data_IF_592630380612
#
_entry.id   IF_592630380612
#
_cell.length_a   1.000
_cell.length_b   1.000
_cell.length_c   1.000
_cell.angle_alpha   90.00
_cell.angle_beta   90.00
_cell.angle_gamma   90.00
#
_symmetry.space_group_name_H-M   'P 1'
#
loop_
_entity.id
_entity.type
_entity.pdbx_description
1 polymer ?
#
# COMPACT_ATOMS: atom_id res chain seq x y z
N UNK A 1 -93.51 -4.57 -25.48
CA UNK A 1 -93.00 -4.62 -23.88
C UNK A 1 -91.39 -4.21 -24.30
N UNK A 2 -90.94 -2.59 -23.97
CA UNK A 2 -89.56 -2.52 -24.13
C UNK A 2 -88.73 -3.19 -22.73
N UNK A 3 -87.81 -3.84 -22.28
CA UNK A 3 -87.11 -4.24 -21.52
C UNK A 3 -85.68 -3.73 -21.50
N UNK A 4 -85.32 -2.31 -21.19
CA UNK A 4 -83.97 -2.15 -20.58
C UNK A 4 -83.45 -2.61 -19.64
N UNK A 5 -82.57 -3.38 -20.03
CA UNK A 5 -81.82 -3.64 -18.91
C UNK A 5 -80.10 -3.62 -19.39
N UNK A 6 -79.55 -2.25 -18.44
CA UNK A 6 -78.19 -1.64 -18.77
C UNK A 6 -77.11 -2.33 -18.46
N UNK A 7 -76.23 -2.50 -19.38
CA UNK A 7 -74.72 -3.07 -19.27
C UNK A 7 -74.01 -2.25 -18.42
N UNK A 8 -73.49 -2.36 -16.96
CA UNK A 8 -72.97 -2.30 -16.25
C UNK A 8 -71.29 -2.83 -16.78
N UNK A 9 -70.43 -1.95 -17.34
CA UNK A 9 -69.43 -2.48 -18.15
C UNK A 9 -68.39 -1.21 -17.74
N UNK A 10 -67.86 -0.81 -16.47
CA UNK A 10 -66.63 -0.09 -16.22
C UNK A 10 -66.87 -0.25 -14.67
N UNK A 11 -65.28 -0.83 -13.84
CA UNK A 11 -65.14 -0.83 -12.55
C UNK A 11 -63.88 -1.78 -12.67
N UNK A 12 -63.68 -2.80 -12.97
CA UNK A 12 -62.20 -3.39 -13.24
C UNK A 12 -60.94 -2.86 -13.57
N UNK A 13 -61.12 -1.99 -14.21
CA UNK A 13 -59.81 -1.58 -14.93
C UNK A 13 -59.15 -0.15 -14.38
N UNK A 14 -60.19 0.03 -13.41
CA UNK A 14 -60.31 1.04 -12.65
C UNK A 14 -59.69 0.90 -11.15
N UNK A 15 -59.70 -0.50 -10.41
CA UNK A 15 -59.61 -1.11 -9.60
C UNK A 15 -58.17 -1.10 -9.62
N UNK A 16 -57.81 -1.80 -10.95
CA UNK A 16 -56.35 -2.47 -11.15
C UNK A 16 -55.20 -1.41 -11.07
N UNK A 17 -55.61 -0.39 -11.88
CA UNK A 17 -54.57 0.96 -11.77
C UNK A 17 -54.67 1.99 -10.49
N UNK A 18 -55.89 1.87 -9.78
CA UNK A 18 -55.57 2.33 -8.50
C UNK A 18 -54.83 1.41 -7.50
N UNK A 19 -55.05 0.28 -7.41
CA UNK A 19 -54.26 -0.79 -6.87
C UNK A 19 -52.58 -0.46 -7.42
N UNK A 20 -52.27 -0.55 -8.48
CA UNK A 20 -51.06 0.13 -8.83
C UNK A 20 -50.20 1.05 -8.66
N UNK A 21 -51.18 2.15 -8.80
CA UNK A 21 -50.89 3.30 -8.39
C UNK A 21 -50.35 3.18 -6.43
N UNK A 22 -51.26 3.11 -5.78
CA UNK A 22 -51.20 2.76 -4.48
C UNK A 22 -49.50 1.87 -4.02
N UNK A 23 -49.50 0.81 -4.56
CA UNK A 23 -48.57 0.14 -4.39
C UNK A 23 -46.92 0.62 -5.34
N UNK A 24 -47.08 1.57 -6.04
CA UNK A 24 -46.14 2.58 -6.81
C UNK A 24 -45.75 3.31 -5.37
N UNK A 25 -47.02 4.10 -4.75
CA UNK A 25 -46.62 5.04 -3.57
C UNK A 25 -46.09 4.15 -2.63
N UNK A 26 -46.24 3.21 -1.99
CA UNK A 26 -45.77 2.63 -1.16
C UNK A 26 -44.42 2.45 -1.52
N UNK A 27 -43.80 1.65 -2.88
CA UNK A 27 -42.86 1.34 -3.23
C UNK A 27 -41.93 2.26 -3.32
N UNK A 28 -42.44 3.50 -3.39
CA UNK A 28 -41.58 5.14 -3.66
C UNK A 28 -41.40 5.54 -2.24
N UNK A 29 -42.17 5.69 -0.83
CA UNK A 29 -42.27 5.71 0.25
C UNK A 29 -41.24 4.76 0.28
N UNK A 30 -41.19 3.81 0.92
CA UNK A 30 -40.17 2.64 0.89
C UNK A 30 -38.55 2.97 0.45
N UNK A 31 -38.56 2.91 -0.73
CA UNK A 31 -37.15 3.18 -1.34
C UNK A 31 -36.41 4.54 -0.87
N UNK A 32 -37.58 5.62 -0.75
CA UNK A 32 -36.86 6.94 -0.18
C UNK A 32 -36.42 7.21 1.32
N UNK A 33 -37.64 5.99 1.93
CA UNK A 33 -36.91 5.88 3.46
C UNK A 33 -35.82 4.68 3.57
N UNK A 34 -35.34 4.33 3.01
CA UNK A 34 -34.19 3.20 2.60
C UNK A 34 -33.25 3.62 2.20
N UNK A 35 -33.17 4.68 1.37
CA UNK A 35 -32.28 5.91 1.27
C UNK A 35 -32.06 6.90 2.05
N UNK A 36 -32.68 7.31 2.86
CA UNK A 36 -32.51 8.14 3.69
C UNK A 36 -32.02 7.13 4.73
N UNK A 37 -32.23 6.12 5.66
CA UNK A 37 -31.35 5.43 6.51
C UNK A 37 -29.92 5.23 5.92
N UNK A 38 -30.01 4.58 4.54
CA UNK A 38 -28.29 4.01 3.97
C UNK A 38 -27.66 5.62 4.14
N UNK A 39 -28.42 7.00 3.97
CA UNK A 39 -27.80 7.83 3.62
C UNK A 39 -27.02 8.18 4.99
N UNK A 40 -27.85 8.06 6.19
CA UNK A 40 -27.16 8.11 7.45
C UNK A 40 -26.15 7.19 8.21
N UNK A 41 -26.46 6.43 7.87
CA UNK A 41 -25.81 5.11 8.10
C UNK A 41 -24.44 4.83 7.47
N UNK A 42 -24.35 5.61 6.16
CA UNK A 42 -22.80 5.50 5.62
C UNK A 42 -21.64 6.06 6.40
N UNK A 43 -22.51 7.39 6.94
CA UNK A 43 -21.16 8.06 7.79
C UNK A 43 -20.71 7.77 8.97
N UNK A 44 -21.25 6.53 9.35
CA UNK A 44 -21.09 6.07 10.80
C UNK A 44 -19.85 4.82 10.14
N UNK A 45 -20.27 4.27 9.19
CA UNK A 45 -19.78 3.30 8.63
C UNK A 45 -18.52 3.80 8.19
N UNK A 46 -18.10 4.36 6.98
CA UNK A 46 -16.93 5.17 6.86
C UNK A 46 -15.83 5.65 7.80
N UNK A 47 -16.79 5.91 8.83
CA UNK A 47 -15.28 6.59 10.04
C UNK A 47 -15.11 5.07 10.91
N UNK A 48 -15.79 4.05 11.40
CA UNK A 48 -15.43 2.64 11.72
C UNK A 48 -15.17 2.08 10.55
N UNK A 49 -15.04 2.22 9.43
CA UNK A 49 -13.67 1.68 8.65
C UNK A 49 -12.61 2.16 8.54
N UNK A 50 -12.39 3.50 8.70
CA UNK A 50 -11.19 4.07 8.82
C UNK A 50 -10.48 4.34 9.68
N UNK A 51 -11.24 4.07 11.12
CA UNK A 51 -10.76 3.68 12.02
C UNK A 51 -10.30 2.55 12.44
N UNK A 52 -10.65 1.51 12.04
CA UNK A 52 -10.06 -0.16 11.69
C UNK A 52 -9.18 -0.21 10.79
N UNK A 53 -9.06 0.52 9.71
CA UNK A 53 -7.92 0.18 8.83
C UNK A 53 -6.87 0.72 9.51
N UNK A 54 -7.02 2.38 10.59
CA UNK A 54 -5.61 2.59 11.14
C UNK A 54 -5.46 1.79 12.04
N UNK A 55 -6.40 1.15 13.01
CA UNK A 55 -5.70 0.04 13.90
C UNK A 55 -5.20 -1.39 13.51
N UNK A 56 -5.80 -1.72 12.51
CA UNK A 56 -5.02 -2.36 11.78
C UNK A 56 -3.42 -1.77 10.92
N UNK A 57 -3.49 -0.91 10.46
CA UNK A 57 -1.83 0.14 10.14
C UNK A 57 -1.27 -0.17 10.85
N UNK A 58 -1.50 0.49 12.45
CA UNK A 58 -1.08 0.24 13.98
C UNK A 58 -0.58 -0.88 14.35
N UNK A 59 -1.22 -1.77 14.07
CA UNK A 59 -1.27 -3.07 14.83
C UNK A 59 0.36 -3.69 13.93
N UNK A 60 0.59 -3.38 12.74
CA UNK A 60 1.38 -3.76 12.06
C UNK A 60 2.78 -2.85 12.20
N UNK A 61 2.73 -1.86 11.96
CA UNK A 61 3.36 -0.33 12.52
C UNK A 61 3.25 0.23 13.80
N UNK A 62 3.77 -0.30 15.04
CA UNK A 62 3.58 0.60 16.05
C UNK A 62 3.90 1.85 16.03
N UNK A 63 5.09 2.20 15.20
CA UNK A 63 6.31 3.01 15.40
C UNK A 63 5.87 4.17 14.50
N UNK A 64 4.72 3.77 13.72
CA UNK A 64 4.87 4.77 12.40
C UNK A 64 4.18 6.09 13.31
N UNK A 65 4.53 7.39 12.30
CA UNK A 65 3.84 8.34 12.95
C UNK A 65 2.96 8.55 11.59
N UNK A 66 2.97 8.49 10.61
CA UNK A 66 2.30 8.48 9.43
C UNK A 66 2.26 7.33 8.47
N UNK A 67 0.94 7.12 7.36
CA UNK A 67 0.31 6.17 7.09
C UNK A 67 0.15 7.32 5.84
N UNK A 68 1.31 6.90 4.33
CA UNK A 68 0.72 7.94 2.91
C UNK A 68 1.04 6.84 2.34
N UNK A 69 -0.58 6.68 1.59
CA UNK A 69 -1.04 5.65 0.32
C UNK A 69 0.03 6.61 -1.08
N UNK A 70 0.86 6.25 -1.60
CA UNK A 70 1.44 6.32 -3.23
C UNK A 70 0.39 7.06 -4.41
N UNK A 71 0.73 7.68 -4.60
CA UNK A 71 0.12 8.22 -5.85
C UNK A 71 0.52 7.61 -7.25
N UNK A 72 -0.41 6.84 -7.89
CA UNK A 72 -0.08 5.91 -9.58
C UNK A 72 0.85 4.37 -8.93
N UNK A 73 0.27 4.00 -7.47
CA UNK A 73 0.84 2.75 -7.82
C UNK A 73 -0.27 1.78 -8.40
N UNK A 74 -0.01 0.86 -9.50
CA UNK A 74 -0.77 -0.37 -10.43
C UNK A 74 -0.78 -1.17 -9.21
N UNK A 75 -1.98 -1.50 -8.80
CA UNK A 75 -2.00 -2.63 -7.82
C UNK A 75 -2.93 -3.63 -8.44
N UNK A 76 -1.90 -4.63 -8.52
CA UNK A 76 -2.24 -6.34 -8.55
C UNK A 76 -3.64 -6.98 -8.71
N UNK A 77 -4.29 -6.75 -9.52
CA UNK A 77 -5.72 -7.64 -9.13
C UNK A 77 -5.72 -9.02 -10.19
N UNK A 78 -5.62 -10.21 -9.76
CA UNK A 78 -5.79 -11.36 -10.30
C UNK A 78 -6.49 -12.58 -9.46
N UNK A 79 -7.39 -13.14 -10.29
CA UNK A 79 -8.61 -14.28 -10.10
C UNK A 79 -8.85 -14.04 -8.76
N UNK A 80 -9.47 -12.91 -8.30
CA UNK A 80 -9.93 -12.73 -7.14
C UNK A 80 -9.28 -12.12 -6.25
N UNK A 81 -7.90 -12.13 -6.05
CA UNK A 81 -6.62 -12.08 -5.28
C UNK A 81 -6.71 -10.13 -5.71
N UNK A 82 -5.97 -9.24 -4.75
CA UNK A 82 -5.78 -8.27 -4.99
C UNK A 82 -5.65 -7.09 -4.01
N UNK A 83 -4.31 -6.82 -4.16
CA UNK A 83 -4.50 -5.55 -3.27
C UNK A 83 -5.06 -4.02 -3.77
N UNK A 84 -5.86 -4.04 -2.06
CA UNK A 84 -7.35 -2.94 -2.52
C UNK A 84 -6.47 -1.64 -1.97
N UNK A 85 -5.14 -1.65 -1.42
CA UNK A 85 -4.42 -0.16 -0.88
C UNK A 85 -3.15 -0.27 -0.64
N UNK A 86 -2.32 0.58 -1.04
CA UNK A 86 -1.04 0.41 -0.26
C UNK A 86 -0.65 1.38 0.65
N UNK A 87 -0.23 1.38 1.57
CA UNK A 87 0.37 2.58 2.33
C UNK A 87 1.80 2.47 2.92
N UNK A 88 2.31 3.65 3.17
CA UNK A 88 4.27 3.69 3.58
C UNK A 88 4.16 4.05 4.93
N UNK A 89 4.42 3.49 5.99
CA UNK A 89 4.50 3.54 7.20
C UNK A 89 6.29 4.42 7.48
N UNK A 90 5.83 6.03 7.28
CA UNK A 90 6.39 6.76 7.60
C UNK A 90 7.21 7.16 9.06
N UNK A 91 8.48 7.18 9.46
CA UNK A 91 8.83 7.87 10.87
C UNK A 91 9.49 9.07 10.56
N UNK A 92 9.45 10.44 10.91
CA UNK A 92 10.25 11.79 10.86
C UNK A 92 11.03 11.37 9.87
N UNK A 93 10.26 11.59 8.78
CA UNK A 93 10.39 11.77 7.19
C UNK A 93 11.12 10.57 6.48
N UNK A 94 11.16 9.01 7.46
CA UNK A 94 11.60 8.09 6.54
C UNK A 94 10.91 6.82 7.03
N UNK A 95 11.17 6.33 5.50
CA UNK A 95 10.14 5.06 4.86
C UNK A 95 10.11 4.01 6.10
N UNK A 96 9.44 3.71 6.97
CA UNK A 96 10.19 2.53 7.85
C UNK A 96 9.28 0.92 7.44
N UNK A 97 8.89 1.24 6.38
CA UNK A 97 8.23 -0.21 5.87
C UNK A 97 6.70 0.20 4.80
N UNK A 98 6.62 -0.82 4.68
CA UNK A 98 5.45 -0.76 3.80
C UNK A 98 3.99 -1.47 4.31
N UNK A 99 2.73 -0.81 3.91
CA UNK A 99 1.36 -1.76 4.38
C UNK A 99 0.55 -1.88 3.37
N UNK A 100 0.01 -3.02 3.24
CA UNK A 100 -0.97 -3.63 2.27
C UNK A 100 -2.33 -4.00 2.95
N UNK A 101 -3.34 -3.62 1.89
CA UNK A 101 -4.79 -4.45 2.31
C UNK A 101 -4.78 -4.64 1.14
N UNK A 102 -4.90 -6.27 1.50
CA UNK A 102 -5.12 -7.60 0.44
C UNK A 102 -6.29 -7.88 0.84
N UNK A 103 -6.73 -8.29 -0.34
CA UNK A 103 -7.71 -9.21 -0.21
C UNK A 103 -6.87 -10.43 -1.18
N UNK A 104 -7.78 -11.63 0.28
CA UNK A 104 -7.11 -12.88 -0.74
C UNK A 104 -8.21 -14.00 -1.95
N UNK A 105 -7.11 -14.71 -2.46
CA UNK A 105 -8.41 -15.13 -3.63
C UNK A 105 -10.00 -16.45 -3.00
N UNK A 106 -9.98 -16.89 -3.58
CA UNK A 106 -11.26 -17.99 -2.92
C UNK A 106 -10.88 -18.28 -1.61
N UNK A 107 -11.56 -17.99 -0.66
CA UNK A 107 -11.37 -18.73 0.71
C UNK A 107 -12.14 -20.06 0.59
N UNK A 108 -12.74 -20.45 1.90
CA UNK A 108 -13.67 -21.45 1.71
C UNK A 108 -14.90 -20.94 1.97
N UNK A 109 -15.55 -19.99 2.16
CA UNK A 109 -16.41 -19.63 1.90
C UNK A 109 -16.90 -17.69 1.48
N UNK A 110 -15.51 -17.38 1.02
CA UNK A 110 -15.79 -16.25 0.16
C UNK A 110 -14.28 -15.43 0.22
N UNK A 111 -14.36 -14.29 -0.48
CA UNK A 111 -12.79 -12.96 0.06
C UNK A 111 -12.38 -13.28 1.45
N UNK A 112 -11.36 -13.26 2.27
CA UNK A 112 -10.51 -12.56 3.00
C UNK A 112 -10.48 -11.57 2.85
N UNK A 113 -9.89 -10.09 3.66
CA UNK A 113 -9.18 -8.91 3.59
C UNK A 113 -8.50 -8.97 5.09
N UNK A 114 -7.12 -8.82 4.50
CA UNK A 114 -6.41 -8.50 5.32
C UNK A 114 -5.15 -7.33 5.05
N UNK A 115 -4.63 -7.25 6.78
CA UNK A 115 -3.71 -5.74 6.26
C UNK A 115 -2.29 -6.77 6.70
N UNK A 116 -1.45 -6.19 5.58
CA UNK A 116 0.03 -6.77 5.82
C UNK A 116 0.79 -5.39 5.93
N UNK A 117 1.92 -6.18 6.80
CA UNK A 117 3.17 -5.30 6.97
C UNK A 117 4.78 -5.88 6.44
N UNK A 118 5.35 -4.89 5.61
CA UNK A 118 6.60 -5.49 5.02
C UNK A 118 7.63 -4.56 5.37
N UNK A 119 8.38 -5.12 6.00
CA UNK A 119 10.07 -4.29 6.54
C UNK A 119 10.95 -3.92 5.06
N UNK A 120 11.58 -3.08 5.01
CA UNK A 120 12.32 -2.57 4.32
C UNK A 120 13.33 -3.83 3.81
N UNK A 121 13.30 -4.66 4.55
CA UNK A 121 14.09 -6.05 4.14
C UNK A 121 13.56 -7.31 3.93
N UNK A 122 12.28 -6.83 3.45
CA UNK A 122 11.33 -7.34 2.65
C UNK A 122 10.63 -8.93 3.71
N UNK A 123 10.96 -8.72 4.89
CA UNK A 123 10.75 -9.85 5.60
C UNK A 123 8.98 -8.70 6.65
N UNK A 124 8.07 -9.77 7.01
CA UNK A 124 6.94 -9.45 7.30
C UNK A 124 7.04 -8.64 8.83
N UNK A 125 6.29 -7.22 8.78
CA UNK A 125 6.05 -6.80 10.14
C UNK A 125 5.44 -7.62 11.38
N UNK A 126 4.36 -7.25 10.45
CA UNK A 126 2.95 -8.06 11.00
C UNK A 126 2.05 -8.02 10.34
N UNK A 127 1.01 -9.00 10.09
CA UNK A 127 -0.36 -8.99 9.89
C UNK A 127 -1.69 -8.74 10.65
N UNK A 128 -2.54 -8.54 10.00
CA UNK A 128 -3.73 -8.71 10.57
C UNK A 128 -4.78 -9.29 9.63
N UNK A 129 -5.91 -10.20 9.76
CA UNK A 129 -7.09 -10.57 9.19
C UNK A 129 -8.16 -9.36 10.01
N UNK A 130 -9.22 -8.70 9.17
CA UNK A 130 -10.30 -7.96 8.95
C UNK A 130 -11.09 -8.30 8.69
N UNK A 131 -11.28 -8.81 7.29
CA UNK A 131 -12.71 -9.71 7.18
C UNK A 131 -12.65 -11.08 6.99
N UNK A 132 -13.03 -11.98 7.34
CA UNK A 132 -13.26 -13.14 7.22
C UNK A 132 -14.69 -13.85 7.26
N UNK A 133 -16.19 -12.25 7.40
CA UNK A 133 -17.12 -12.77 7.49
C UNK A 133 -17.47 -14.35 6.73
N UNK A 134 -16.92 -14.47 5.46
CA UNK A 134 -17.53 -15.35 5.08
C UNK A 134 -17.09 -16.91 5.07
N UNK A 135 -16.02 -16.93 5.90
CA UNK A 135 -15.70 -18.15 6.58
C UNK A 135 -16.60 -19.21 7.62
N UNK A 136 -16.27 -20.45 7.64
CA UNK A 136 -17.45 -21.02 8.73
C UNK A 136 -16.81 -20.91 10.10
N UNK A 137 -17.25 -20.53 11.10
CA UNK A 137 -17.49 -19.77 12.39
C UNK A 137 -17.12 -21.25 13.02
N UNK A 138 -16.20 -20.79 13.85
CA UNK A 138 -14.88 -22.18 15.22
C UNK A 138 -13.90 -22.94 13.82
N UNK A 139 -14.38 -22.64 12.29
CA UNK A 139 -12.91 -23.36 11.80
C UNK A 139 -12.29 -22.69 11.32
N UNK A 140 -12.58 -22.02 9.57
CA UNK A 140 -12.21 -20.92 8.88
C UNK A 140 -12.13 -19.67 9.64
N UNK A 141 -12.79 -19.37 10.40
CA UNK A 141 -12.90 -17.85 11.38
C UNK A 141 -11.50 -17.79 11.96
N UNK A 142 -10.88 -18.94 12.64
CA UNK A 142 -10.01 -18.55 13.43
C UNK A 142 -8.70 -18.08 12.70
N UNK A 143 -8.77 -17.76 11.49
CA UNK A 143 -7.84 -16.82 11.12
C UNK A 143 -8.07 -15.40 11.44
N UNK A 144 -9.24 -14.85 11.83
CA UNK A 144 -9.12 -13.70 12.73
C UNK A 144 -8.66 -13.98 14.28
N UNK A 145 -8.00 -15.15 14.70
CA UNK A 145 -7.17 -15.26 15.80
C UNK A 145 -5.59 -14.65 15.88
N UNK A 146 -5.46 -13.97 16.65
CA UNK A 146 -3.74 -13.40 16.86
C UNK A 146 -2.58 -14.44 16.86
N UNK A 147 -3.33 -15.80 17.51
CA UNK A 147 -2.21 -16.78 16.92
C UNK A 147 -1.93 -17.07 15.80
N UNK A 148 -2.97 -17.19 14.68
CA UNK A 148 -2.37 -17.50 13.71
C UNK A 148 -1.67 -16.50 12.74
N UNK A 149 -2.12 -14.91 13.06
CA UNK A 149 -1.50 -14.06 12.08
C UNK A 149 -0.10 -13.75 12.91
N UNK A 150 -0.19 -14.13 14.13
CA UNK A 150 1.36 -13.67 14.57
C UNK A 150 2.46 -14.47 14.08
N UNK A 151 2.12 -16.30 13.37
CA UNK A 151 2.92 -16.53 12.85
C UNK A 151 4.07 -16.31 11.82
N UNK A 152 3.03 -15.33 10.72
CA UNK A 152 3.59 -14.84 9.81
C UNK A 152 4.71 -13.92 10.56
N UNK A 153 4.42 -12.55 11.35
CA UNK A 153 5.84 -12.16 12.05
C UNK A 153 7.37 -12.55 11.50
N UNK A 154 7.83 -11.95 10.73
CA UNK A 154 9.42 -12.31 10.41
C UNK A 154 9.53 -13.43 9.41
N UNK A 155 8.92 -13.66 8.73
CA UNK A 155 8.82 -14.41 7.70
C UNK A 155 9.00 -13.68 6.28
N UNK A 156 9.23 -14.40 5.36
CA UNK A 156 9.90 -13.65 4.03
C UNK A 156 9.36 -14.44 2.60
N UNK A 157 8.55 -14.57 1.86
CA UNK A 157 8.91 -15.07 0.31
C UNK A 157 9.78 -16.05 0.48
N UNK A 158 9.57 -17.31 -0.37
CA UNK A 158 8.61 -17.99 -0.36
C UNK A 158 8.21 -18.53 0.90
N UNK A 159 6.46 -18.46 1.21
CA UNK A 159 5.97 -18.93 2.23
C UNK A 159 5.30 -20.35 1.50
N UNK A 160 5.04 -21.30 2.99
CA UNK A 160 4.25 -22.61 2.86
C UNK A 160 3.54 -22.87 4.02
N UNK A 161 2.10 -23.65 4.00
CA UNK A 161 1.93 -24.21 5.45
C UNK A 161 2.48 -25.46 5.73
N UNK A 162 1.90 -25.91 6.58
CA UNK A 162 2.26 -27.31 6.87
C UNK A 162 1.04 -27.61 7.94
N UNK A 163 0.44 -29.14 8.13
CA UNK A 163 -0.74 -29.22 8.55
C UNK A 163 -0.17 -30.26 9.92
N UNK A 164 -0.22 -30.18 11.54
CA UNK A 164 0.03 -30.58 12.76
C UNK A 164 1.22 -29.60 12.98
N UNK A 165 1.46 -28.37 12.91
CA UNK A 165 2.90 -27.41 13.58
C UNK A 165 3.48 -26.59 12.63
N UNK A 166 3.99 -25.86 13.30
CA UNK A 166 5.10 -24.93 12.00
C UNK A 166 6.15 -25.62 11.87
N UNK A 167 6.39 -26.24 10.43
CA UNK A 167 7.44 -26.74 10.56
C UNK A 167 8.71 -26.40 8.97
N UNK A 168 9.46 -25.44 9.99
CA UNK A 168 9.95 -24.21 8.98
C UNK A 168 9.80 -22.84 9.13
N UNK A 169 11.22 -22.01 8.71
CA UNK A 169 11.09 -20.47 8.91
C UNK A 169 10.06 -20.03 8.63
N UNK A 170 9.70 -20.43 7.32
CA UNK A 170 8.69 -19.25 6.62
C UNK A 170 7.52 -20.34 5.95
N UNK A 171 7.43 -21.26 7.35
CA UNK A 171 6.06 -22.58 6.87
C UNK A 171 5.16 -21.69 7.99
N UNK A 172 3.76 -21.60 7.74
CA UNK A 172 2.80 -21.46 8.84
C UNK A 172 1.92 -22.78 9.30
N UNK A 173 1.20 -23.23 10.60
CA UNK A 173 0.59 -23.77 10.83
C UNK A 173 -0.93 -24.01 10.19
N UNK A 174 -1.16 -24.74 9.95
CA UNK A 174 -2.61 -24.74 8.77
C UNK A 174 -3.80 -25.06 10.37
N UNK A 175 -4.66 -24.23 10.14
CA UNK A 175 -6.01 -24.09 11.21
C UNK A 175 -6.67 -25.62 10.52
N UNK A 176 -6.58 -26.13 11.87
CA UNK A 176 -7.06 -27.76 11.19
C UNK A 176 -9.07 -27.71 11.04
N UNK A 177 -8.78 -28.56 9.94
CA UNK A 177 -10.32 -28.33 9.28
C UNK A 177 -10.51 -27.30 8.52
N UNK A 178 -9.39 -26.42 8.22
CA UNK A 178 -10.00 -25.04 7.43
C UNK A 178 -8.39 -24.91 6.80
N UNK A 179 -7.87 -25.80 5.94
CA UNK A 179 -6.76 -25.97 4.75
C UNK A 179 -6.97 -24.80 3.89
N UNK A 180 -8.45 -25.11 3.26
CA UNK A 180 -8.68 -23.99 2.09
C UNK A 180 -8.24 -22.49 2.79
N UNK A 181 -8.89 -21.91 3.79
CA UNK A 181 -8.84 -21.09 4.01
C UNK A 181 -7.37 -20.58 4.56
N UNK A 182 -6.29 -21.29 5.17
CA UNK A 182 -5.29 -21.32 5.80
C UNK A 182 -4.36 -21.09 4.31
N UNK A 183 -4.80 -22.01 3.04
CA UNK A 183 -4.32 -21.81 1.58
C UNK A 183 -4.21 -20.69 1.10
N UNK A 184 -5.44 -19.84 1.25
CA UNK A 184 -5.77 -18.75 0.50
C UNK A 184 -5.36 -17.68 1.44
N UNK A 185 -5.06 -17.52 2.34
CA UNK A 185 -4.39 -16.91 2.93
C UNK A 185 -2.67 -17.02 2.66
N UNK A 186 -2.08 -17.75 2.98
CA UNK A 186 -0.85 -17.90 2.90
C UNK A 186 -0.40 -17.41 1.37
N UNK A 187 -1.15 -17.74 0.68
CA UNK A 187 -0.81 -17.80 -0.92
C UNK A 187 -0.74 -16.14 -1.22
N UNK A 188 -2.04 -15.27 -0.72
CA UNK A 188 -2.04 -14.15 -1.01
C UNK A 188 -1.15 -13.10 -0.23
N UNK A 189 -0.60 -13.79 0.86
CA UNK A 189 0.64 -12.85 1.80
C UNK A 189 1.74 -13.18 0.31
N UNK A 190 1.89 -14.06 0.41
CA UNK A 190 3.06 -14.66 -0.66
C UNK A 190 3.67 -13.92 -1.97
N UNK A 191 2.18 -14.00 -2.35
CA UNK A 191 1.90 -12.82 -3.69
C UNK A 191 2.17 -11.65 -3.68
N UNK A 192 1.55 -11.38 -2.18
CA UNK A 192 1.76 -9.51 -2.09
C UNK A 192 3.60 -9.01 -1.18
N UNK A 193 4.24 -10.24 -0.62
CA UNK A 193 5.23 -9.97 -0.78
C UNK A 193 5.91 -10.07 -1.90
N UNK A 194 5.82 -10.71 -2.75
CA UNK A 194 6.45 -10.89 -4.12
C UNK A 194 6.29 -9.51 -5.14
N UNK A 195 4.80 -9.10 -5.25
CA UNK A 195 4.80 -7.88 -5.92
C UNK A 195 5.36 -6.67 -4.86
N UNK A 196 5.44 -6.54 -3.92
CA UNK A 196 6.11 -5.73 -3.23
C UNK A 196 7.50 -5.90 -3.58
N UNK A 197 8.31 -6.52 -3.62
CA UNK A 197 9.72 -6.78 -3.58
C UNK A 197 9.74 -5.96 -5.30
N UNK A 198 8.96 -6.37 -6.06
CA UNK A 198 9.26 -5.66 -7.22
C UNK A 198 8.76 -4.38 -7.54
N UNK A 199 7.40 -4.12 -7.17
CA UNK A 199 7.07 -2.48 -6.56
C UNK A 199 8.69 -1.55 -5.82
N UNK A 200 9.17 -1.70 -5.11
CA UNK A 200 10.51 -1.26 -4.38
C UNK A 200 11.64 -1.44 -5.26
N UNK A 201 11.41 -1.89 -6.04
CA UNK A 201 12.68 -1.97 -7.05
C UNK A 201 12.39 -0.90 -8.27
N UNK A 202 11.07 -0.43 -8.21
CA UNK A 202 10.84 0.70 -9.41
C UNK A 202 10.49 1.96 -8.66
N UNK A 203 10.65 1.77 -7.33
CA UNK A 203 10.93 3.45 -6.14
C UNK A 203 12.31 3.80 -6.52
N UNK A 204 12.31 5.43 -6.97
CA UNK A 204 13.66 6.02 -6.55
C UNK A 204 14.08 5.25 -5.18
N UNK A 205 15.83 4.92 -5.51
CA UNK A 205 16.42 4.76 -3.90
C UNK A 205 16.10 6.48 -2.99
N UNK A 206 15.43 5.85 -1.97
CA UNK A 206 15.48 7.02 -0.84
C UNK A 206 17.01 7.36 -0.18
N UNK A 207 17.25 8.94 -1.05
CA UNK A 207 18.18 9.56 -0.87
C UNK A 207 18.48 9.58 0.60
N UNK A 208 19.27 9.36 1.04
CA UNK A 208 19.88 9.25 2.69
C UNK A 208 20.35 10.86 2.93
N UNK A 209 19.96 11.40 3.30
CA UNK A 209 20.39 13.20 2.90
C UNK A 209 21.31 13.09 4.05
N UNK A 210 22.60 12.59 4.08
CA UNK A 210 23.36 12.14 5.18
C UNK A 210 24.87 11.43 4.54
N UNK A 211 25.15 12.06 3.06
CA UNK A 211 26.68 12.03 2.83
C UNK A 211 27.16 12.58 1.49
N UNK A 212 27.26 13.96 1.55
CA UNK A 212 27.98 14.81 0.57
C UNK A 212 28.85 15.79 1.48
N UNK A 213 29.82 15.44 2.64
CA UNK A 213 30.77 16.35 2.80
C UNK A 213 32.27 15.33 2.33
N UNK A 214 32.81 15.88 1.37
CA UNK A 214 34.52 15.55 0.83
C UNK A 214 34.00 15.24 -0.41
N UNK A 215 33.93 15.97 -1.76
CA UNK A 215 34.59 16.31 -2.34
C UNK A 215 36.60 16.24 -2.04
N UNK A 216 37.32 15.02 -2.17
CA UNK A 216 38.15 15.05 -2.52
C UNK A 216 38.64 15.35 -3.63
N UNK A 217 39.47 16.32 -4.12
CA UNK A 217 39.61 16.48 -5.46
C UNK A 217 41.12 16.19 -5.27
N UNK A 218 41.77 14.99 -6.13
CA UNK A 218 43.03 14.72 -5.88
C UNK A 218 43.29 14.04 -7.72
N UNK A 219 44.19 14.40 -8.34
CA UNK A 219 44.77 14.99 -9.65
C UNK A 219 44.92 13.57 -10.41
N UNK A 220 44.59 13.42 -11.41
CA UNK A 220 45.87 13.18 -12.61
C UNK A 220 45.54 12.03 -13.10
N UNK A 221 45.55 11.30 -14.21
CA UNK A 221 46.12 11.63 -15.30
C UNK A 221 45.46 10.28 -16.91
N UNK A 222 45.21 10.82 -17.83
CA UNK A 222 45.65 10.07 -18.77
C UNK A 222 45.63 10.75 -19.73
N UNK A 223 46.67 10.73 -20.78
CA UNK A 223 47.32 11.46 -22.40
C UNK A 223 46.34 10.83 -23.27
N UNK A 224 46.08 11.98 -23.74
CA UNK A 224 45.83 11.35 -25.48
C UNK A 224 46.11 12.26 -26.51
N UNK A 225 47.79 11.14 -27.10
CA UNK A 225 47.35 11.61 -28.46
C UNK A 225 47.77 12.60 -29.32
N UNK A 226 49.04 13.00 -29.91
CA UNK A 226 49.73 13.57 -30.76
C UNK A 226 48.95 13.69 -32.34
N UNK A 227 49.28 15.01 -33.55
CA UNK A 227 49.47 14.76 -34.66
C UNK A 227 48.34 14.78 -35.37
N UNK A 228 47.80 16.28 -35.91
CA UNK A 228 48.55 16.25 -37.24
C UNK A 228 48.33 18.23 -37.27
N UNK A 229 48.48 18.95 -38.79
CA UNK A 229 48.11 19.81 -39.43
C UNK A 229 48.05 21.08 -39.30
N UNK A 230 49.48 22.08 -38.97
CA UNK A 230 49.67 23.06 -39.68
C UNK A 230 48.80 23.55 -40.86
N UNK A 231 48.83 24.65 -40.12
CA UNK A 231 47.92 26.09 -41.02
C UNK A 231 47.65 27.19 -40.56
N UNK A 232 48.74 28.50 -40.65
CA UNK A 232 48.50 29.57 -40.97
C UNK A 232 48.29 31.26 -39.93
N UNK A 233 48.27 32.11 -39.96
CA UNK A 233 48.40 33.04 -39.78
C UNK A 233 48.58 33.65 -38.00
N UNK A 234 49.60 33.97 -37.78
CA UNK A 234 50.54 35.68 -37.58
C UNK A 234 49.20 36.64 -37.05
N UNK A 235 49.33 36.74 -35.91
CA UNK A 235 49.70 38.02 -35.07
C UNK A 235 50.66 38.35 -34.33
N UNK A 236 50.86 39.50 -34.40
CA UNK A 236 52.59 40.03 -33.34
C UNK A 236 51.92 40.56 -31.62
N UNK A 237 53.41 41.00 -31.34
CA UNK A 237 53.10 42.08 -30.04
C UNK A 237 53.21 41.56 -28.23
N UNK A 238 54.70 41.08 -27.88
CA UNK A 238 55.50 41.90 -27.66
C UNK A 238 55.08 42.63 -26.28
N UNK A 239 56.21 42.87 -25.71
CA UNK A 239 55.97 44.15 -24.36
C UNK A 239 55.72 43.18 -23.06
N UNK A 240 56.31 42.23 -21.88
CA UNK A 240 57.49 43.55 -21.59
C UNK A 240 56.87 43.54 -20.46
N UNK A 241 57.64 42.91 -18.99
CA UNK A 241 58.28 44.12 -17.75
C UNK A 241 57.52 44.53 -17.19
N UNK A 242 57.48 44.31 -15.84
CA UNK A 242 58.35 44.14 -14.38
C UNK A 242 57.87 45.09 -13.16
N UNK A 243 57.99 44.36 -11.86
CA UNK A 243 58.45 44.83 -10.78
C UNK A 243 57.31 45.39 -9.72
N UNK A 244 57.86 44.75 -8.80
CA UNK A 244 58.52 45.23 -7.60
C UNK A 244 57.54 45.96 -6.51
N UNK A 245 57.70 45.28 -5.38
CA UNK A 245 58.20 45.16 -4.46
C UNK A 245 57.34 45.36 -2.97
N UNK A 246 57.65 44.51 -1.81
CA UNK A 246 57.72 45.26 0.11
C UNK A 246 56.48 45.00 0.20
N UNK A 247 55.92 44.71 1.64
CA UNK A 247 57.51 45.15 2.48
C UNK A 247 56.63 44.31 3.83
N UNK A 248 57.31 43.37 4.53
CA UNK A 248 57.29 43.49 5.94
C UNK A 248 55.96 43.00 7.02
N UNK A 249 56.08 42.75 7.98
CA UNK A 249 56.80 42.15 9.17
C UNK A 249 56.29 41.42 10.33
N UNK A 250 56.58 40.19 10.68
CA UNK A 250 56.41 39.80 12.14
C UNK A 250 54.95 39.86 12.80
N UNK A 251 54.63 38.73 13.56
CA UNK A 251 55.54 37.78 14.89
C UNK A 251 54.25 37.04 15.12
N UNK A 252 53.74 36.02 16.07
CA UNK A 252 54.22 35.42 16.57
C UNK A 252 53.46 34.61 17.95
N UNK A 253 53.76 33.77 18.72
CA UNK A 253 53.51 33.08 19.53
C UNK A 253 52.49 31.81 19.51
N UNK A 254 52.70 30.58 19.72
CA UNK A 254 52.92 29.96 20.96
C UNK A 254 51.50 29.85 21.64
N UNK A 255 51.38 29.04 22.13
CA UNK A 255 51.22 27.39 23.02
C UNK A 255 50.14 26.58 22.84
N UNK A 256 50.63 25.44 23.16
CA UNK A 256 49.45 24.12 23.60
C UNK A 256 49.35 23.87 24.56
N UNK A 257 47.80 22.88 24.17
CA UNK A 257 47.64 21.72 25.34
C UNK A 257 47.21 22.55 26.66
N UNK A 258 45.93 21.77 26.64
CA UNK A 258 45.76 20.66 27.26
C UNK A 258 44.41 20.46 27.27
#
# INVERSE_FOLDING_TARGET
>A
MKGVVQKKKENGVSLIFRNALILCLITMIAGVALAFVYALTRDPISKAEYKEEQDACRAVFADADAFVQPEGADLPADDGWCIEKLYFAKKAEKTLGYVMRVRTGAGYGGDIVLVLGVKPDGKISGMRVIDASGESPGLGARCLDSDFSNQFTGMQSPLTYTKGGQSGANAVDAISGATITTSAVTEAVDRALVWIASYRATLPPETDDSTVSEEQTTDMEDTEKTEKEETAAEDTADSETESITTEEVTTGHEDSAE
#
